data_IF_059988839722
#
_entry.id   IF_059988839722
#
_cell.length_a   1.000
_cell.length_b   1.000
_cell.length_c   1.000
_cell.angle_alpha   90.00
_cell.angle_beta   90.00
_cell.angle_gamma   90.00
#
_symmetry.space_group_name_H-M   'P 1'
#
loop_
_entity.id
_entity.type
_entity.pdbx_description
1 polymer ?
#
# COMPACT_ATOMS: atom_id res chain seq x y z
N UNK A 1 34.97 32.28 4.56
CA UNK A 1 34.67 31.76 5.97
C UNK A 1 35.14 31.75 7.02
N UNK A 2 34.68 32.49 7.78
CA UNK A 2 34.34 33.45 8.63
C UNK A 2 34.36 32.87 10.00
N UNK A 3 35.81 32.47 10.45
CA UNK A 3 36.17 31.58 12.02
C UNK A 3 35.10 32.08 12.42
N UNK A 4 34.06 31.08 13.19
CA UNK A 4 33.25 31.20 14.62
C UNK A 4 34.28 31.16 15.78
N UNK A 5 34.43 32.61 16.60
CA UNK A 5 34.91 32.73 17.79
C UNK A 5 34.18 32.35 18.84
N UNK A 6 35.37 31.21 19.69
CA UNK A 6 34.40 31.02 20.19
C UNK A 6 34.43 31.62 21.69
N UNK A 7 32.97 32.33 22.15
CA UNK A 7 32.74 32.94 23.36
C UNK A 7 31.48 34.21 23.13
N UNK A 8 30.88 34.31 21.57
CA UNK A 8 29.74 34.79 21.85
C UNK A 8 28.27 34.27 22.98
N UNK A 9 28.28 35.03 23.39
CA UNK A 9 26.90 34.89 24.49
C UNK A 9 25.58 34.30 23.66
N UNK A 10 24.74 33.28 24.20
CA UNK A 10 23.58 33.04 22.94
C UNK A 10 22.75 33.97 23.31
N UNK A 11 22.36 35.14 22.23
CA UNK A 11 21.60 36.40 22.47
C UNK A 11 20.38 35.85 21.39
N UNK A 12 19.51 35.49 22.49
CA UNK A 12 17.54 34.71 21.67
C UNK A 12 16.74 35.79 20.79
N UNK A 13 17.71 37.11 20.93
CA UNK A 13 16.93 38.29 20.32
C UNK A 13 17.24 38.26 19.07
N UNK A 14 18.69 37.52 18.70
CA UNK A 14 18.93 37.06 16.88
C UNK A 14 18.29 36.07 16.50
N UNK A 15 17.20 35.45 17.12
CA UNK A 15 16.50 34.27 16.54
C UNK A 15 15.23 34.44 15.71
N UNK A 16 15.28 33.62 14.41
CA UNK A 16 14.73 33.95 13.25
C UNK A 16 13.98 33.00 13.80
N UNK A 17 12.40 33.37 13.64
CA UNK A 17 11.58 31.95 13.42
C UNK A 17 11.18 31.41 12.29
N UNK A 18 10.91 29.85 12.75
CA UNK A 18 11.62 28.64 11.62
C UNK A 18 11.34 29.06 10.31
N UNK A 19 10.33 29.39 9.73
CA UNK A 19 9.93 29.74 8.67
C UNK A 19 11.23 31.08 7.56
N UNK A 20 11.22 32.07 8.84
CA UNK A 20 12.27 33.37 8.21
C UNK A 20 13.59 32.61 8.14
N UNK A 21 14.11 31.57 9.15
CA UNK A 21 15.42 30.99 8.98
C UNK A 21 15.70 29.72 7.82
N UNK A 22 14.44 29.17 7.35
CA UNK A 22 14.41 28.16 5.97
C UNK A 22 14.61 29.20 5.02
N UNK A 23 13.97 30.21 4.99
CA UNK A 23 14.57 31.10 4.05
C UNK A 23 15.25 32.02 3.74
N UNK A 24 16.21 32.30 4.85
CA UNK A 24 16.93 32.80 4.46
C UNK A 24 18.33 31.37 4.42
N UNK A 25 18.31 30.50 5.37
CA UNK A 25 19.27 29.00 5.15
C UNK A 25 19.27 28.90 3.32
N UNK A 26 17.99 28.57 2.85
CA UNK A 26 17.23 28.41 1.45
C UNK A 26 18.54 29.48 0.37
N UNK A 27 17.67 30.60 0.58
CA UNK A 27 18.74 31.86 -0.43
C UNK A 27 20.19 31.66 -0.11
N UNK A 28 20.64 31.57 1.26
CA UNK A 28 22.04 31.39 1.22
C UNK A 28 22.75 30.80 0.70
N UNK A 29 22.04 29.36 0.19
CA UNK A 29 22.69 27.86 0.07
C UNK A 29 22.20 27.75 -1.15
N UNK A 30 21.35 28.29 -2.24
CA UNK A 30 20.72 28.62 -3.41
C UNK A 30 21.15 26.74 -4.06
N UNK A 31 20.34 25.86 -3.42
CA UNK A 31 20.42 24.78 -4.11
C UNK A 31 20.04 24.65 -5.16
N UNK A 32 21.48 23.90 -6.16
CA UNK A 32 21.11 23.65 -7.64
C UNK A 32 20.14 22.20 -8.17
N UNK A 33 19.42 22.29 -8.85
CA UNK A 33 19.31 20.85 -9.15
C UNK A 33 19.72 20.27 -9.91
N UNK A 34 19.87 18.85 -9.18
CA UNK A 34 20.75 18.29 -10.12
C UNK A 34 20.16 17.69 -11.41
N UNK A 35 21.22 16.97 -12.43
CA UNK A 35 20.80 16.17 -13.30
C UNK A 35 20.00 14.83 -13.09
N UNK A 36 19.26 14.35 -14.16
CA UNK A 36 18.60 13.11 -14.36
C UNK A 36 19.63 12.21 -15.18
N UNK A 37 19.50 11.04 -14.71
CA UNK A 37 19.75 9.93 -15.48
C UNK A 37 19.52 8.94 -15.10
N UNK A 38 19.17 7.74 -16.06
CA UNK A 38 18.93 6.68 -16.29
C UNK A 38 19.96 5.37 -16.09
N UNK A 39 19.41 4.66 -14.75
CA UNK A 39 20.30 3.62 -14.60
C UNK A 39 19.49 2.90 -13.87
N UNK A 40 20.89 1.49 -14.71
CA UNK A 40 19.68 -0.42 -14.59
C UNK A 40 19.38 -0.37 -12.38
N UNK A 41 18.47 -0.97 -12.62
CA UNK A 41 17.69 -1.33 -11.13
C UNK A 41 18.83 -1.56 -10.03
N UNK A 42 19.48 -2.48 -10.58
CA UNK A 42 20.54 -2.62 -9.79
C UNK A 42 21.31 -1.74 -9.36
N UNK A 43 22.00 -0.54 -10.11
CA UNK A 43 22.46 0.42 -9.87
C UNK A 43 21.72 1.88 -8.94
N UNK A 44 20.15 1.51 -8.92
CA UNK A 44 19.17 2.52 -8.64
C UNK A 44 19.74 2.81 -6.69
N UNK A 45 20.11 1.92 -5.83
CA UNK A 45 20.04 1.89 -4.50
C UNK A 45 21.10 3.01 -3.94
N UNK A 46 20.27 3.67 -3.50
CA UNK A 46 21.40 4.98 -2.79
C UNK A 46 20.87 6.39 -3.83
N UNK A 47 19.88 6.08 -4.80
CA UNK A 47 19.86 6.84 -5.72
C UNK A 47 18.05 7.55 -5.41
N UNK A 48 17.78 8.87 -5.82
CA UNK A 48 16.67 9.57 -5.53
C UNK A 48 15.89 9.69 -7.23
N UNK A 49 14.59 9.29 -6.98
CA UNK A 49 13.88 9.42 -8.20
C UNK A 49 13.56 10.74 -8.76
N UNK A 50 13.75 10.98 -10.11
CA UNK A 50 13.52 11.89 -10.56
C UNK A 50 12.07 12.20 -10.98
N UNK A 51 11.23 11.16 -11.29
CA UNK A 51 10.30 11.46 -11.25
C UNK A 51 9.60 10.24 -10.32
N UNK A 52 8.12 10.17 -10.42
CA UNK A 52 7.45 9.46 -9.56
C UNK A 52 7.13 8.05 -10.10
N UNK A 53 7.27 7.30 -9.34
CA UNK A 53 6.98 5.71 -10.08
C UNK A 53 5.71 5.99 -9.70
N UNK A 54 4.73 4.95 -11.05
CA UNK A 54 3.41 5.23 -10.97
C UNK A 54 2.86 3.52 -11.52
N UNK A 55 2.31 3.13 -11.07
CA UNK A 55 1.92 1.36 -11.15
C UNK A 55 1.12 1.72 -12.40
N UNK A 56 1.12 0.73 -13.32
CA UNK A 56 0.09 0.49 -14.58
C UNK A 56 -1.36 0.12 -14.08
N UNK A 57 -1.33 -0.25 -13.21
CA UNK A 57 -2.75 -0.83 -12.88
C UNK A 57 -3.01 -0.86 -11.21
N UNK A 58 -4.05 -1.09 -10.45
CA UNK A 58 -4.22 -1.91 -9.21
C UNK A 58 -3.72 -2.43 -8.52
N UNK A 59 -3.21 -2.01 -7.48
CA UNK A 59 -2.67 -3.33 -6.70
C UNK A 59 -2.91 -3.70 -5.41
N UNK A 60 -3.19 -4.89 -5.27
CA UNK A 60 -2.99 -5.85 -5.78
C UNK A 60 -4.15 -6.46 -6.77
N UNK A 61 -4.07 -6.48 -7.98
CA UNK A 61 -4.56 -6.84 -9.57
C UNK A 61 -6.30 -6.91 -9.08
N UNK A 62 -6.31 -8.06 -8.08
CA UNK A 62 -7.76 -9.04 -7.37
C UNK A 62 -7.73 -8.85 -5.73
N UNK A 63 -8.96 -8.91 -5.17
CA UNK A 63 -9.26 -9.18 -4.26
C UNK A 63 -8.81 -10.13 -3.58
N UNK A 64 -8.15 -10.10 -2.67
CA UNK A 64 -7.53 -11.55 -1.51
C UNK A 64 -7.84 -11.75 -0.24
N UNK A 65 -8.17 -12.76 -0.05
CA UNK A 65 -8.35 -13.80 1.49
C UNK A 65 -6.96 -12.51 2.13
N UNK A 66 -7.70 -12.18 3.44
CA UNK A 66 -6.06 -11.98 4.79
C UNK A 66 -6.70 -13.31 5.77
N UNK A 67 -7.02 -14.09 5.84
CA UNK A 67 -7.44 -15.13 6.56
C UNK A 67 -7.77 -16.67 5.70
N UNK A 68 -7.66 -17.47 6.40
CA UNK A 68 -7.78 -18.55 6.02
C UNK A 68 -9.34 -18.77 6.55
N UNK A 69 -9.91 -19.50 5.39
CA UNK A 69 -11.47 -19.99 5.64
C UNK A 69 -12.17 -20.42 4.44
N UNK A 70 -13.34 -19.47 4.41
CA UNK A 70 -14.63 -20.10 3.13
C UNK A 70 -14.80 -18.64 2.31
N UNK A 71 -15.00 -18.63 1.57
CA UNK A 71 -15.62 -17.71 0.17
C UNK A 71 -17.16 -17.89 0.02
N UNK A 72 -17.52 -17.31 0.77
CA UNK A 72 -18.93 -16.87 1.00
C UNK A 72 -20.00 -15.72 0.89
N UNK A 73 -20.85 -15.86 0.36
CA UNK A 73 -22.02 -14.86 -0.17
C UNK A 73 -22.43 -13.85 0.87
N UNK A 74 -22.38 -12.92 1.28
CA UNK A 74 -22.98 -12.04 2.08
C UNK A 74 -24.57 -12.44 2.63
N UNK A 75 -24.80 -12.12 1.34
CA UNK A 75 -26.72 -12.03 1.20
C UNK A 75 -27.09 -13.45 1.48
N UNK A 76 -26.59 -14.50 1.43
CA UNK A 76 -26.73 -15.83 2.08
C UNK A 76 -26.96 -15.84 3.52
N UNK A 77 -26.69 -14.88 4.67
CA UNK A 77 -27.09 -14.45 5.63
C UNK A 77 -25.98 -15.92 7.00
N UNK A 78 -26.67 -16.40 7.15
CA UNK A 78 -26.39 -17.46 8.35
C UNK A 78 -26.46 -19.12 7.91
N UNK A 79 -27.28 -19.13 7.21
CA UNK A 79 -27.89 -20.02 6.44
C UNK A 79 -26.61 -21.48 6.26
N UNK A 80 -27.02 -22.83 6.30
CA UNK A 80 -25.74 -23.90 5.75
C UNK A 80 -25.44 -23.59 4.24
N UNK A 81 -24.40 -23.79 4.21
CA UNK A 81 -23.41 -24.22 3.01
C UNK A 81 -22.92 -24.67 2.37
N UNK A 82 -23.39 -25.55 1.16
CA UNK A 82 -22.43 -26.83 0.69
C UNK A 82 -21.01 -26.22 0.43
N UNK A 83 -20.03 -26.51 0.83
CA UNK A 83 -18.53 -26.77 0.00
C UNK A 83 -18.30 -27.52 -1.12
N UNK A 84 -18.02 -26.28 -2.27
CA UNK A 84 -18.28 -26.66 -3.72
C UNK A 84 -16.82 -26.72 -4.38
N UNK A 85 -16.32 -26.41 -3.31
CA UNK A 85 -14.26 -26.35 -4.07
C UNK A 85 -13.43 -25.70 -3.36
N UNK A 86 -12.34 -25.66 -3.39
CA UNK A 86 -11.09 -24.90 -2.85
C UNK A 86 -10.25 -24.06 -3.60
N UNK A 87 -9.98 -22.93 -3.09
CA UNK A 87 -9.43 -21.64 -4.17
C UNK A 87 -7.86 -22.35 -3.49
N UNK A 88 -6.88 -22.16 -4.74
CA UNK A 88 -5.58 -22.86 -4.46
C UNK A 88 -4.82 -21.55 -4.59
N UNK A 89 -3.67 -21.10 -3.76
CA UNK A 89 -2.70 -19.88 -3.38
C UNK A 89 -2.02 -19.72 -4.97
N UNK A 90 -2.17 -18.43 -5.63
CA UNK A 90 -1.09 -17.98 -7.04
C UNK A 90 -2.43 -19.22 -8.14
N UNK A 91 -3.26 -19.30 -7.96
CA UNK A 91 -4.00 -19.61 -9.36
C UNK A 91 -5.54 -18.60 -8.76
N UNK A 92 -6.05 -18.63 -10.32
CA UNK A 92 -7.49 -18.19 -10.62
C UNK A 92 -8.60 -18.93 -9.56
N UNK A 93 -9.70 -18.41 -8.97
CA UNK A 93 -11.07 -19.27 -8.45
C UNK A 93 -11.53 -20.16 -9.47
N UNK A 94 -11.77 -21.34 -9.59
CA UNK A 94 -12.08 -22.11 -10.01
C UNK A 94 -14.28 -21.98 -10.91
N UNK A 95 -14.61 -20.53 -10.57
CA UNK A 95 -15.85 -19.97 -10.89
C UNK A 95 -16.19 -19.07 -9.86
N UNK A 96 -17.63 -18.73 -9.97
CA UNK A 96 -17.90 -18.04 -9.01
C UNK A 96 -18.69 -18.78 -8.15
N UNK A 97 -18.57 -18.34 -6.78
CA UNK A 97 -20.03 -18.85 -5.53
C UNK A 97 -21.60 -18.86 -5.52
N UNK A 98 -22.11 -19.71 -5.95
CA UNK A 98 -23.62 -19.68 -6.26
C UNK A 98 -24.08 -19.63 -4.69
N UNK A 99 -25.13 -19.49 -4.74
CA UNK A 99 -26.09 -18.96 -3.12
C UNK A 99 -26.19 -20.33 -2.97
N UNK A 100 -25.84 -20.39 -1.13
CA UNK A 100 -25.75 -21.34 -0.57
C UNK A 100 -24.60 -22.33 -1.15
N UNK A 101 -23.59 -21.68 -1.51
CA UNK A 101 -22.16 -22.33 -1.70
C UNK A 101 -21.21 -21.39 -0.49
N UNK A 102 -20.28 -22.44 -0.79
CA UNK A 102 -18.56 -21.93 -0.16
C UNK A 102 -17.71 -22.36 -0.95
N UNK A 103 -16.72 -22.00 -0.95
CA UNK A 103 -15.40 -22.29 -1.52
C UNK A 103 -14.06 -22.42 -0.22
N UNK A 104 -13.38 -23.14 0.24
CA UNK A 104 -12.30 -23.00 0.98
C UNK A 104 -11.20 -22.20 0.35
N UNK A 105 -10.51 -21.34 1.23
CA UNK A 105 -9.79 -20.60 0.71
C UNK A 105 -9.02 -20.02 1.54
N UNK A 106 -7.42 -20.06 1.73
CA UNK A 106 -6.34 -19.61 2.24
C UNK A 106 -5.94 -18.20 1.71
N UNK A 107 -5.35 -17.96 3.11
CA UNK A 107 -4.77 -16.71 3.48
C UNK A 107 -4.19 -16.16 1.78
N UNK A 108 -4.08 -15.08 1.06
CA UNK A 108 -3.27 -15.21 0.18
C UNK A 108 -4.18 -15.45 -1.32
N UNK A 109 -4.99 -16.35 -1.19
CA UNK A 109 -6.26 -16.33 -2.15
C UNK A 109 -7.19 -15.52 -3.26
N UNK A 110 -6.99 -15.43 -4.16
CA UNK A 110 -7.61 -14.82 -4.82
C UNK A 110 -9.34 -14.61 -4.90
N UNK A 111 -10.04 -13.75 -4.16
CA UNK A 111 -11.79 -14.05 -4.44
C UNK A 111 -12.35 -14.35 -5.68
N UNK A 112 -13.57 -15.25 -5.88
CA UNK A 112 -14.19 -15.82 -6.86
C UNK A 112 -14.85 -13.98 -7.82
N UNK A 113 -15.08 -13.57 -8.69
CA UNK A 113 -15.16 -12.88 -9.44
C UNK A 113 -16.52 -12.95 -9.46
N UNK A 114 -17.38 -11.78 -9.32
CA UNK A 114 -18.75 -11.81 -8.54
C UNK A 114 -19.59 -10.99 -7.92
N UNK A 115 -18.36 -10.23 -7.19
CA UNK A 115 -18.98 -8.97 -6.31
C UNK A 115 -19.68 -7.94 -7.25
N UNK A 116 -20.44 -7.30 -6.96
CA UNK A 116 -20.54 -5.63 -7.51
C UNK A 116 -19.79 -4.70 -7.02
N UNK A 117 -18.83 -3.86 -7.70
CA UNK A 117 -18.15 -3.24 -7.54
C UNK A 117 -18.20 -1.77 -6.54
N UNK A 118 -18.87 -2.63 -5.00
CA UNK A 118 -18.93 -1.27 -4.23
C UNK A 118 -18.11 -1.70 -2.97
N UNK A 119 -17.82 -0.47 -2.13
CA UNK A 119 -16.89 -0.01 -1.49
C UNK A 119 -16.52 -1.42 0.02
N UNK A 120 -17.31 -2.55 -0.42
CA UNK A 120 -17.37 -3.23 1.20
C UNK A 120 -17.80 -4.97 0.30
N UNK A 121 -16.58 -5.64 0.35
CA UNK A 121 -16.16 -6.98 -0.62
C UNK A 121 -17.80 -7.50 0.12
N UNK A 122 -18.99 -8.15 -0.82
CA UNK A 122 -20.11 -9.38 -0.70
C UNK A 122 -19.64 -10.61 -0.02
N UNK A 123 -18.77 -10.79 0.62
CA UNK A 123 -17.75 -11.71 0.84
C UNK A 123 -17.55 -11.59 2.13
N UNK A 124 -17.91 -12.88 3.20
CA UNK A 124 -17.36 -12.93 4.90
C UNK A 124 -16.20 -14.06 4.38
N UNK A 125 -15.20 -13.58 5.24
CA UNK A 125 -14.61 -14.78 5.34
C UNK A 125 -14.99 -15.33 7.05
N UNK A 126 -15.43 -16.58 6.95
CA UNK A 126 -14.98 -17.19 8.31
C UNK A 126 -14.45 -18.29 8.93
N UNK A 127 -13.29 -17.97 9.90
CA UNK A 127 -12.76 -18.54 10.39
C UNK A 127 -13.50 -19.65 11.13
N UNK A 128 -13.14 -21.09 10.65
CA UNK A 128 -13.64 -21.90 11.48
C UNK A 128 -15.19 -22.14 11.43
N UNK A 129 -15.72 -23.17 10.60
CA UNK A 129 -16.74 -24.35 10.88
C UNK A 129 -16.46 -25.24 11.55
N UNK A 130 -16.76 -25.33 12.77
CA UNK A 130 -16.89 -27.09 13.34
C UNK A 130 -17.73 -27.76 12.91
#
# INVERSE_FOLDING_TARGET
>A
MRSMQPGAAFNPDLLLAPEAAIAAYLAAVRPSTLGQEDVPLAAAFGRILARNAVADGPYPAADRSTMDGFAVRVADGTLPRRITGTIRMGAAPPGPVAAGEAMRIPTGGVLPAGAPSSTRPDWVLFGRMV
#
